data_IF_035149045760
#
_entry.id   IF_035149045760
#
_cell.length_a   1.000
_cell.length_b   1.000
_cell.length_c   1.000
_cell.angle_alpha   90.00
_cell.angle_beta   90.00
_cell.angle_gamma   90.00
#
_symmetry.space_group_name_H-M   'P 1'
#
loop_
_entity.id
_entity.type
_entity.pdbx_description
1 polymer ?
#
# COMPACT_ATOMS: atom_id res chain seq x y z
N UNK A 1 -1.83 40.86 -12.33
CA UNK A 1 -1.89 40.18 -13.59
C UNK A 1 -1.08 39.52 -14.24
N UNK A 2 0.52 40.12 -14.31
CA UNK A 2 1.02 38.73 -15.25
C UNK A 2 1.61 37.93 -14.34
N UNK A 3 2.04 38.30 -12.98
CA UNK A 3 2.18 37.63 -11.52
C UNK A 3 0.92 36.39 -11.55
N UNK A 4 -0.39 36.69 -11.25
CA UNK A 4 -1.34 35.94 -11.04
C UNK A 4 -1.47 34.68 -11.83
N UNK A 5 -0.88 35.31 -13.31
CA UNK A 5 -1.28 34.11 -14.73
C UNK A 5 -0.17 32.96 -14.63
N UNK A 6 1.22 33.38 -13.85
CA UNK A 6 2.42 32.64 -13.89
C UNK A 6 2.24 31.69 -12.77
N UNK A 7 1.48 32.12 -11.40
CA UNK A 7 0.99 31.65 -10.47
C UNK A 7 0.21 30.55 -10.78
N UNK A 8 -1.23 30.79 -11.45
CA UNK A 8 -2.25 29.73 -12.05
C UNK A 8 -1.50 29.33 -12.79
N UNK A 9 -0.14 28.96 -13.63
CA UNK A 9 0.35 27.88 -14.48
C UNK A 9 0.96 27.25 -13.74
N UNK A 10 1.94 27.60 -12.62
CA UNK A 10 2.52 26.51 -12.03
C UNK A 10 1.81 25.75 -11.19
N UNK A 11 0.73 26.23 -10.69
CA UNK A 11 -0.35 25.69 -10.37
C UNK A 11 -1.30 24.28 -10.45
N UNK A 12 -0.96 24.45 -11.83
CA UNK A 12 -2.16 23.82 -13.13
C UNK A 12 -0.62 22.61 -13.27
N UNK A 13 0.50 23.25 -13.31
CA UNK A 13 1.57 22.14 -13.36
C UNK A 13 1.99 20.91 -12.48
N UNK A 14 1.21 21.71 -11.60
CA UNK A 14 2.35 20.72 -10.24
C UNK A 14 0.56 19.51 -9.53
N UNK A 15 -0.17 20.32 -9.76
CA UNK A 15 -1.54 19.49 -10.80
C UNK A 15 -1.14 18.22 -11.51
N UNK A 16 -0.87 18.75 -12.49
CA UNK A 16 -0.30 17.71 -13.43
C UNK A 16 0.47 16.83 -12.66
N UNK A 17 1.89 16.88 -12.38
CA UNK A 17 2.47 16.24 -12.12
C UNK A 17 2.37 15.56 -11.35
N UNK A 18 1.61 16.16 -9.67
CA UNK A 18 1.07 14.61 -8.99
C UNK A 18 -0.11 13.75 -9.28
N UNK A 19 -0.72 14.09 -10.44
CA UNK A 19 -1.84 13.25 -10.94
C UNK A 19 -0.92 12.11 -11.80
N UNK A 20 0.15 12.42 -12.85
CA UNK A 20 0.98 11.56 -13.22
C UNK A 20 2.17 10.66 -12.34
N UNK A 21 2.43 11.00 -11.14
CA UNK A 21 2.64 9.85 -10.17
C UNK A 21 1.68 9.09 -10.01
N UNK A 22 0.95 9.50 -9.19
CA UNK A 22 -0.30 8.52 -8.73
C UNK A 22 -0.46 7.42 -10.17
N UNK A 23 -0.47 7.97 -11.30
CA UNK A 23 -1.13 6.74 -12.24
C UNK A 23 0.00 5.51 -12.43
N UNK A 24 1.14 6.12 -12.07
CA UNK A 24 2.49 5.48 -11.92
C UNK A 24 2.54 4.44 -11.19
N UNK A 25 1.62 4.74 -10.02
CA UNK A 25 1.45 3.71 -8.87
C UNK A 25 1.74 1.91 -9.77
N UNK A 26 2.23 1.59 -9.45
CA UNK A 26 2.14 -0.19 -10.22
C UNK A 26 1.12 -0.93 -10.10
N UNK A 27 0.28 -0.94 -8.87
CA UNK A 27 -1.10 -0.98 -9.16
C UNK A 27 -2.12 -0.82 -9.68
N UNK A 28 -2.13 0.61 -9.91
CA UNK A 28 -3.32 1.51 -10.36
C UNK A 28 -3.26 1.32 -12.10
N UNK A 29 -1.73 0.72 -12.57
CA UNK A 29 -1.08 0.36 -13.81
C UNK A 29 -1.17 -0.61 -14.16
N UNK A 30 -1.08 -1.64 -12.95
CA UNK A 30 -1.25 -3.18 -13.60
C UNK A 30 -2.98 -3.47 -13.59
N UNK A 31 -3.72 -2.76 -12.56
CA UNK A 31 -4.98 -2.71 -12.76
C UNK A 31 -6.01 -2.04 -13.19
N UNK A 32 -5.03 -1.24 -14.14
CA UNK A 32 -5.87 0.12 -15.03
C UNK A 32 -7.09 -0.16 -15.30
N UNK A 33 -7.58 -1.34 -15.86
CA UNK A 33 -9.20 -2.21 -16.95
C UNK A 33 -9.76 -2.24 -15.65
N UNK A 34 -9.42 -2.59 -14.27
CA UNK A 34 -10.62 -2.41 -13.45
C UNK A 34 -11.06 -1.13 -12.88
N UNK A 35 -10.19 -0.23 -12.68
CA UNK A 35 -10.23 1.00 -12.44
C UNK A 35 -10.97 2.73 -13.55
N UNK A 36 -10.93 2.17 -14.57
CA UNK A 36 -11.07 2.54 -15.82
C UNK A 36 -12.89 2.66 -15.52
N UNK A 37 -13.22 4.24 -16.13
CA UNK A 37 -14.71 4.32 -15.91
C UNK A 37 -15.20 3.71 -17.57
N UNK A 38 -16.27 4.18 -17.93
CA UNK A 38 -16.69 3.75 -19.72
C UNK A 38 -16.18 5.02 -20.21
N UNK A 39 -15.89 5.98 -19.74
CA UNK A 39 -15.97 7.30 -20.54
C UNK A 39 -14.16 7.47 -20.27
N UNK A 40 -13.55 6.27 -19.88
CA UNK A 40 -12.14 6.40 -20.40
C UNK A 40 -11.19 7.63 -19.31
N UNK A 41 -12.16 7.85 -18.12
CA UNK A 41 -11.22 8.33 -16.64
C UNK A 41 -11.63 7.58 -15.77
N UNK A 42 -10.43 7.82 -14.85
CA UNK A 42 -10.46 6.97 -13.49
C UNK A 42 -11.52 6.54 -12.41
N UNK A 43 -12.02 5.76 -11.95
CA UNK A 43 -12.90 6.06 -10.96
C UNK A 43 -11.89 5.77 -9.61
N UNK A 44 -11.30 6.76 -8.69
CA UNK A 44 -10.38 7.00 -7.43
C UNK A 44 -10.94 6.23 -6.80
N UNK A 45 -12.20 6.04 -6.68
CA UNK A 45 -13.05 5.26 -5.45
C UNK A 45 -12.14 3.82 -5.43
N UNK A 46 -12.71 3.30 -6.63
CA UNK A 46 -12.14 2.09 -6.87
C UNK A 46 -10.42 1.87 -7.02
N UNK A 47 -9.96 3.09 -7.27
CA UNK A 47 -7.79 2.73 -7.01
C UNK A 47 -7.73 2.92 -5.84
N UNK A 48 -8.40 3.58 -4.84
CA UNK A 48 -8.23 3.83 -3.44
C UNK A 48 -8.40 2.61 -2.62
N UNK A 49 -10.05 1.53 -2.89
CA UNK A 49 -10.13 0.21 -2.67
C UNK A 49 -8.94 -0.49 -2.65
N UNK A 50 -8.64 -0.92 -3.97
CA UNK A 50 -7.49 -1.36 -4.63
C UNK A 50 -5.96 -1.18 -3.33
N UNK A 51 -5.83 -0.39 -3.71
CA UNK A 51 -4.46 0.13 -2.60
C UNK A 51 -4.65 -0.26 -1.31
N UNK A 52 -5.97 -0.18 -0.71
CA UNK A 52 -6.21 -0.98 0.63
C UNK A 52 -5.81 -1.94 0.50
N UNK A 53 -7.00 -2.87 0.03
CA UNK A 53 -6.55 -4.39 -0.01
C UNK A 53 -5.14 -4.96 -0.42
N UNK A 54 -4.93 -3.83 -1.26
CA UNK A 54 -2.66 -4.73 -1.98
C UNK A 54 -2.38 -4.25 -0.47
N UNK A 55 -2.37 -2.94 -0.18
CA UNK A 55 -1.42 -2.99 1.24
C UNK A 55 -1.88 -4.10 2.49
N UNK A 56 -3.13 -4.52 2.30
CA UNK A 56 -3.44 -5.15 3.33
C UNK A 56 -2.69 -6.69 3.25
N UNK A 57 -2.86 -7.40 1.67
CA UNK A 57 -2.63 -8.48 1.60
C UNK A 57 -0.80 -8.55 1.70
N UNK A 58 -0.02 -7.50 1.15
CA UNK A 58 1.23 -7.43 1.08
C UNK A 58 1.37 -7.47 2.95
N UNK A 59 0.83 -6.49 3.66
CA UNK A 59 1.33 -6.62 5.41
C UNK A 59 1.38 -8.06 5.58
N UNK A 60 -0.15 -9.00 5.70
CA UNK A 60 0.11 -9.82 5.78
C UNK A 60 0.98 -11.26 5.86
N UNK A 61 1.43 -10.91 4.15
CA UNK A 61 2.66 -11.92 3.55
C UNK A 61 3.70 -11.74 4.47
N UNK A 62 4.22 -10.04 4.53
CA UNK A 62 5.55 -9.61 5.19
C UNK A 62 5.15 -10.28 6.49
N UNK A 63 3.96 -10.61 7.36
CA UNK A 63 3.58 -10.57 8.62
C UNK A 63 4.40 -12.00 8.81
N UNK A 64 3.38 -13.29 7.99
CA UNK A 64 3.31 -14.35 8.00
C UNK A 64 5.12 -15.03 7.66
N UNK A 65 5.63 -13.93 6.68
CA UNK A 65 7.22 -14.04 6.41
C UNK A 65 8.25 -13.96 7.69
N UNK A 66 7.69 -12.94 8.44
CA UNK A 66 9.04 -12.49 9.44
C UNK A 66 8.03 -13.54 10.70
N UNK A 67 6.93 -13.83 11.33
CA UNK A 67 6.89 -14.77 11.89
C UNK A 67 7.45 -16.33 11.62
N UNK A 68 6.83 -16.88 10.58
CA UNK A 68 7.77 -17.81 9.98
C UNK A 68 9.72 -18.01 10.68
N UNK A 69 10.03 -17.04 10.27
CA UNK A 69 11.55 -16.65 10.39
C UNK A 69 11.66 -16.89 12.10
N UNK A 70 10.99 -15.97 12.59
CA UNK A 70 11.15 -15.61 13.90
C UNK A 70 10.78 -17.28 14.49
N UNK A 71 10.07 -18.30 13.95
CA UNK A 71 9.67 -19.68 14.71
C UNK A 71 10.61 -20.61 14.78
N UNK A 72 11.58 -20.37 13.38
CA UNK A 72 12.67 -21.37 12.97
C UNK A 72 13.91 -20.61 13.41
N UNK A 73 14.58 -19.62 13.96
CA UNK A 73 14.94 -19.20 14.87
C UNK A 73 14.86 -19.57 16.13
N UNK A 74 14.08 -19.48 16.89
CA UNK A 74 13.26 -19.85 18.62
C UNK A 74 13.46 -21.59 18.40
N UNK A 75 12.97 -22.10 17.68
CA UNK A 75 13.30 -23.34 17.25
C UNK A 75 14.31 -24.15 17.35
N UNK A 76 15.25 -23.68 17.04
CA UNK A 76 17.49 -24.12 16.88
C UNK A 76 17.65 -23.59 18.09
N UNK A 77 17.23 -22.69 18.58
CA UNK A 77 17.94 -22.12 20.31
C UNK A 77 17.23 -23.18 21.10
N UNK A 78 16.04 -23.42 20.98
CA UNK A 78 15.32 -24.45 22.11
C UNK A 78 14.73 -23.30 22.68
N UNK A 79 14.26 -22.31 22.63
CA UNK A 79 13.36 -21.30 22.97
C UNK A 79 11.80 -21.18 22.65
N UNK A 80 11.45 -22.79 22.85
CA UNK A 80 9.56 -22.77 22.99
C UNK A 80 8.93 -22.16 23.38
N UNK A 81 9.42 -21.98 25.17
CA UNK A 81 8.79 -20.79 25.79
C UNK A 81 8.62 -19.45 24.96
N UNK A 82 9.65 -18.92 24.60
CA UNK A 82 9.11 -17.56 23.72
C UNK A 82 8.84 -17.42 22.80
N UNK A 83 8.01 -18.91 22.02
CA UNK A 83 7.52 -18.94 20.79
C UNK A 83 6.25 -19.11 21.50
N UNK A 84 6.06 -20.21 22.17
CA UNK A 84 4.49 -19.70 23.03
C UNK A 84 3.93 -18.90 23.25
N UNK A 85 5.29 -17.83 23.80
CA UNK A 85 4.69 -15.97 24.53
C UNK A 85 4.08 -15.70 23.49
N UNK A 86 4.89 -15.43 21.99
CA UNK A 86 4.76 -14.46 20.77
C UNK A 86 3.53 -15.33 20.44
N UNK A 87 3.33 -16.41 20.06
CA UNK A 87 2.02 -16.81 19.71
C UNK A 87 0.94 -16.28 20.33
N UNK A 88 0.72 -16.07 21.98
CA UNK A 88 -0.29 -15.68 22.54
C UNK A 88 -0.09 -14.38 23.28
N UNK A 89 0.50 -13.32 22.64
CA UNK A 89 0.82 -11.80 22.82
C UNK A 89 -0.39 -11.60 21.71
N UNK A 90 -1.58 -11.00 22.25
CA UNK A 90 -3.02 -10.26 21.60
C UNK A 90 -1.81 -8.92 21.00
N UNK A 91 -1.19 -8.30 21.45
CA UNK A 91 -0.39 -6.91 20.39
C UNK A 91 0.20 -7.72 19.39
N UNK A 92 0.15 -9.15 18.88
CA UNK A 92 0.44 -9.22 17.55
C UNK A 92 -0.88 -9.81 17.03
N UNK A 93 -1.87 -10.28 17.03
CA UNK A 93 -3.19 -10.51 16.92
C UNK A 93 -3.91 -9.98 15.91
N UNK A 94 -3.83 -7.99 16.21
CA UNK A 94 -4.92 -6.89 15.59
C UNK A 94 -4.05 -6.38 15.05
N UNK A 95 -2.51 -7.19 13.75
CA UNK A 95 -2.32 -6.62 12.90
C UNK A 95 -2.81 -7.20 11.66
#
# INVERSE_FOLDING_TARGET
MLYDAVDHTKQMLDLLHNMRDFLDVPLIKDNADAIRTEEGGMNMCTAFQQMRREGEQQGKKMGEEKLSRLMQFLIHDNRIEDLLKASLDAGYAAL
#
